data_IF_666551945511
#
_entry.id   IF_666551945511
#
_cell.length_a   1.000
_cell.length_b   1.000
_cell.length_c   1.000
_cell.angle_alpha   90.00
_cell.angle_beta   90.00
_cell.angle_gamma   90.00
#
_symmetry.space_group_name_H-M   'P 1'
#
loop_
_entity.id
_entity.type
_entity.pdbx_description
1 polymer ?
#
# COMPACT_ATOMS: atom_id res chain seq x y z
N UNK A 1 -19.64 -22.74 -17.61
CA UNK A 1 -20.62 -21.83 -16.44
C UNK A 1 -21.69 -23.16 -15.81
N UNK A 2 -21.23 -23.91 -15.52
CA UNK A 2 -22.27 -24.10 -14.37
C UNK A 2 -22.67 -23.84 -13.10
N UNK A 3 -23.68 -23.57 -12.89
CA UNK A 3 -24.42 -23.14 -11.55
C UNK A 3 -24.56 -24.30 -10.65
N UNK A 4 -23.89 -24.50 -9.82
CA UNK A 4 -24.19 -25.80 -9.14
C UNK A 4 -25.52 -25.33 -7.86
N UNK A 5 -26.41 -25.25 -7.90
CA UNK A 5 -27.22 -25.08 -7.50
C UNK A 5 -27.31 -25.81 -5.80
N UNK A 6 -26.46 -25.89 -5.30
CA UNK A 6 -26.28 -26.51 -3.66
C UNK A 6 -27.34 -25.79 -2.75
N UNK A 7 -28.85 -26.38 -2.51
CA UNK A 7 -30.06 -25.93 -2.06
C UNK A 7 -29.46 -27.06 -0.91
N UNK A 8 -29.68 -25.95 -0.05
CA UNK A 8 -29.16 -25.83 1.76
C UNK A 8 -30.44 -25.62 2.17
N UNK A 9 -31.43 -26.51 2.80
CA UNK A 9 -32.57 -26.56 3.60
C UNK A 9 -31.73 -25.74 4.78
N UNK A 10 -32.38 -24.69 5.11
CA UNK A 10 -32.54 -23.63 5.67
C UNK A 10 -33.44 -24.57 7.29
N UNK A 11 -32.69 -25.30 8.33
CA UNK A 11 -33.04 -25.75 9.58
C UNK A 11 -33.01 -24.38 10.64
N UNK A 12 -33.95 -23.37 10.78
CA UNK A 12 -34.02 -22.29 11.60
C UNK A 12 -33.85 -23.47 12.80
N UNK A 13 -32.60 -23.15 13.31
CA UNK A 13 -32.84 -23.34 15.48
C UNK A 13 -31.30 -21.90 15.62
N UNK A 14 -32.18 -21.62 16.20
CA UNK A 14 -32.09 -20.64 17.73
C UNK A 14 -30.96 -20.37 17.59
N UNK A 15 -30.54 -18.87 17.50
CA UNK A 15 -29.72 -17.95 17.78
C UNK A 15 -30.74 -16.30 16.88
N UNK A 16 -31.17 -15.30 17.81
CA UNK A 16 -31.48 -14.06 17.13
C UNK A 16 -30.39 -13.50 16.69
N UNK A 17 -29.89 -13.72 15.61
CA UNK A 17 -28.89 -13.19 14.53
C UNK A 17 -29.96 -12.42 13.45
N UNK A 18 -29.56 -10.99 12.85
CA UNK A 18 -30.49 -10.96 11.85
C UNK A 18 -29.81 -11.31 10.77
N UNK A 19 -29.98 -12.27 11.01
CA UNK A 19 -29.17 -12.83 8.88
C UNK A 19 -29.71 -12.38 7.65
N UNK A 20 -28.96 -11.40 7.56
CA UNK A 20 -28.98 -11.02 6.15
C UNK A 20 -28.63 -11.85 5.62
N UNK A 21 -29.68 -12.22 4.44
CA UNK A 21 -29.30 -12.96 3.27
C UNK A 21 -27.76 -13.05 2.73
N UNK A 22 -27.07 -14.03 2.76
CA UNK A 22 -25.75 -13.87 2.55
C UNK A 22 -25.71 -13.51 1.31
N UNK A 23 -24.55 -12.91 1.03
CA UNK A 23 -24.38 -12.25 -0.53
C UNK A 23 -23.50 -13.73 -1.40
N UNK A 24 -24.29 -13.93 -2.25
CA UNK A 24 -23.34 -15.09 -3.21
C UNK A 24 -22.17 -14.65 -3.21
N UNK A 25 -20.53 -15.39 -3.08
CA UNK A 25 -19.83 -14.74 -3.41
C UNK A 25 -19.01 -15.39 -4.83
N UNK A 26 -18.51 -14.18 -5.90
CA UNK A 26 -18.15 -15.00 -6.59
C UNK A 26 -16.87 -15.08 -7.17
N UNK A 27 -16.37 -16.79 -6.81
CA UNK A 27 -14.95 -16.65 -7.48
C UNK A 27 -14.60 -17.26 -8.89
N UNK A 28 -13.57 -17.42 -9.41
CA UNK A 28 -13.53 -18.15 -10.30
C UNK A 28 -12.72 -19.47 -9.90
N UNK A 29 -12.90 -20.03 -8.58
CA UNK A 29 -12.13 -21.21 -8.21
C UNK A 29 -13.73 -21.76 -7.53
N UNK A 30 -13.86 -22.92 -7.39
CA UNK A 30 -14.83 -24.03 -6.50
C UNK A 30 -14.20 -23.78 -4.81
N UNK A 31 -13.00 -24.68 -4.87
CA UNK A 31 -12.72 -25.31 -3.85
C UNK A 31 -10.95 -24.83 -3.57
N UNK A 32 -9.86 -24.94 -4.59
CA UNK A 32 -8.66 -24.56 -4.73
C UNK A 32 -8.23 -23.38 -5.08
N UNK A 33 -7.67 -22.67 -5.19
CA UNK A 33 -7.31 -21.31 -5.88
C UNK A 33 -6.59 -21.54 -7.37
N UNK A 34 -7.20 -21.46 -8.54
CA UNK A 34 -6.34 -21.11 -9.57
C UNK A 34 -4.86 -20.12 -9.66
N UNK A 35 -4.21 -20.78 -10.41
CA UNK A 35 -3.19 -20.14 -10.59
C UNK A 35 -1.80 -20.55 -9.73
N UNK A 36 -1.89 -21.98 -9.44
CA UNK A 36 -0.52 -22.51 -9.18
C UNK A 36 0.21 -21.91 -8.05
N UNK A 37 -0.10 -21.74 -7.04
CA UNK A 37 0.27 -21.41 -5.92
C UNK A 37 1.12 -19.70 -5.68
N UNK A 38 0.56 -19.08 -6.24
CA UNK A 38 1.27 -17.15 -6.44
C UNK A 38 0.46 -16.58 -6.17
N UNK A 39 -0.59 -16.94 -5.23
CA UNK A 39 -1.17 -16.10 -4.49
C UNK A 39 -0.88 -15.47 -3.38
N UNK A 40 -0.53 -14.02 -3.42
CA UNK A 40 -0.34 -13.54 -2.27
C UNK A 40 1.53 -13.28 -2.78
N UNK A 41 1.84 -13.68 -3.62
CA UNK A 41 3.25 -13.90 -3.79
C UNK A 41 4.05 -12.62 -4.76
N UNK A 42 5.24 -12.08 -4.98
CA UNK A 42 5.51 -11.42 -5.84
C UNK A 42 5.65 -11.71 -7.14
N UNK A 43 5.04 -13.00 -7.84
CA UNK A 43 4.75 -13.35 -8.68
C UNK A 43 3.19 -13.26 -9.59
N UNK A 44 2.48 -13.23 -8.17
CA UNK A 44 0.67 -12.75 -8.89
C UNK A 44 0.46 -11.60 -9.62
N UNK A 45 1.00 -11.87 -10.90
CA UNK A 45 1.17 -10.54 -11.97
C UNK A 45 -0.13 -10.87 -12.83
N UNK A 46 -0.21 -9.62 -13.85
CA UNK A 46 -0.86 -10.06 -14.73
C UNK A 46 -0.74 -10.89 -15.66
N UNK A 47 0.47 -11.63 -15.80
CA UNK A 47 0.56 -12.67 -16.50
C UNK A 47 -0.84 -13.98 -16.52
N UNK A 48 -1.57 -13.97 -17.14
CA UNK A 48 -2.64 -14.95 -17.43
C UNK A 48 -4.22 -14.31 -16.81
N UNK A 49 -3.89 -12.79 -16.36
CA UNK A 49 -5.48 -12.26 -16.45
C UNK A 49 -5.71 -11.62 -17.73
N UNK A 50 -7.38 -12.09 -17.90
CA UNK A 50 -7.90 -11.59 -19.39
C UNK A 50 -8.89 -10.46 -19.21
N UNK A 51 -8.79 -9.40 -19.47
CA UNK A 51 -9.63 -7.99 -19.50
C UNK A 51 -10.69 -8.10 -19.91
N UNK A 52 -10.88 -8.99 -21.03
CA UNK A 52 -12.15 -9.48 -21.87
C UNK A 52 -13.23 -9.78 -20.85
N UNK A 53 -12.53 -11.19 -20.00
CA UNK A 53 -13.12 -12.25 -19.14
C UNK A 53 -13.92 -11.46 -17.96
N UNK A 54 -12.67 -9.92 -17.14
CA UNK A 54 -12.76 -9.42 -15.96
C UNK A 54 -14.01 -8.62 -16.49
N UNK A 55 -14.27 -8.17 -18.00
CA UNK A 55 -15.61 -7.39 -18.30
C UNK A 55 -16.85 -8.39 -18.43
N UNK A 56 -16.97 -8.94 -18.98
CA UNK A 56 -17.67 -10.29 -18.86
C UNK A 56 -18.30 -9.92 -17.57
N UNK A 57 -17.47 -10.60 -16.74
CA UNK A 57 -17.45 -11.11 -15.01
C UNK A 57 -18.42 -10.00 -14.64
N UNK A 58 -17.93 -8.28 -14.57
CA UNK A 58 -18.51 -7.23 -14.66
C UNK A 58 -19.78 -6.86 -14.79
N UNK A 59 -20.19 -7.23 -16.29
CA UNK A 59 -21.64 -7.48 -16.93
C UNK A 59 -22.66 -8.03 -16.04
N UNK A 60 -22.01 -9.12 -15.53
CA UNK A 60 -23.14 -10.50 -14.79
C UNK A 60 -23.04 -9.59 -13.35
N UNK A 61 -22.23 -8.50 -12.74
CA UNK A 61 -22.44 -8.37 -11.48
C UNK A 61 -23.09 -7.20 -11.61
N UNK A 62 -22.84 -6.19 -12.47
CA UNK A 62 -23.85 -4.94 -12.79
C UNK A 62 -25.48 -5.54 -13.02
N UNK A 63 -25.52 -6.91 -13.56
CA UNK A 63 -26.93 -7.22 -14.11
C UNK A 63 -27.45 -7.51 -12.82
N UNK A 64 -26.58 -8.28 -11.87
CA UNK A 64 -27.23 -9.00 -10.66
C UNK A 64 -27.29 -7.80 -9.73
N UNK A 65 -26.95 -6.90 -9.48
CA UNK A 65 -27.12 -5.24 -9.10
C UNK A 65 -28.03 -4.59 -9.34
N UNK A 66 -28.32 -4.45 -10.56
CA UNK A 66 -29.44 -3.63 -11.20
C UNK A 66 -30.46 -4.55 -10.83
N UNK A 67 -30.71 -5.77 -10.97
CA UNK A 67 -31.98 -6.51 -10.63
C UNK A 67 -32.08 -6.39 -8.98
N UNK A 68 -31.53 -6.76 -8.48
CA UNK A 68 -31.26 -6.58 -6.54
C UNK A 68 -32.14 -5.49 -6.54
N UNK A 69 -31.83 -4.21 -6.93
CA UNK A 69 -31.99 -3.17 -6.85
C UNK A 69 -33.79 -2.67 -7.44
N UNK A 70 -34.22 -3.63 -7.96
CA UNK A 70 -35.56 -3.44 -8.84
C UNK A 70 -35.63 -2.91 -10.27
N UNK A 71 -34.40 -2.96 -10.92
CA UNK A 71 -34.43 -2.39 -12.00
C UNK A 71 -34.58 -3.38 -13.27
N UNK A 72 -34.86 -2.68 -14.57
CA UNK A 72 -35.15 -4.04 -15.74
C UNK A 72 -34.21 -3.84 -16.82
N UNK A 73 -33.89 -4.91 -17.39
CA UNK A 73 -32.84 -4.71 -18.65
C UNK A 73 -31.76 -5.67 -18.16
N UNK A 74 -30.22 -4.69 -19.04
CA UNK A 74 -28.74 -5.74 -18.85
C UNK A 74 -28.31 -4.70 -18.90
N UNK A 75 -27.24 -3.81 -17.93
CA UNK A 75 -26.46 -2.49 -18.23
C UNK A 75 -25.30 -3.19 -18.52
N UNK A 76 -24.64 -2.82 -19.19
CA UNK A 76 -23.30 -3.10 -20.28
C UNK A 76 -22.49 -2.36 -19.22
N UNK A 77 -21.15 -2.64 -18.87
CA UNK A 77 -19.85 -2.40 -18.68
C UNK A 77 -19.59 -1.84 -19.46
N UNK A 78 -18.67 -0.52 -19.38
CA UNK A 78 -17.61 -0.37 -20.39
C UNK A 78 -16.37 -0.81 -20.57
N UNK A 79 -16.20 -1.78 -21.56
CA UNK A 79 -14.87 -2.84 -21.14
C UNK A 79 -13.84 -1.96 -21.67
N UNK A 80 -13.59 -1.11 -22.29
CA UNK A 80 -12.09 0.06 -22.02
C UNK A 80 -11.81 0.26 -20.94
N UNK A 81 -12.84 0.65 -20.32
CA UNK A 81 -12.25 1.21 -18.96
C UNK A 81 -12.16 0.71 -18.10
N UNK A 82 -12.66 -0.59 -18.12
CA UNK A 82 -11.81 -2.12 -17.50
C UNK A 82 -10.41 -2.47 -18.23
N UNK A 83 -10.07 -2.06 -19.19
CA UNK A 83 -8.42 -2.27 -19.72
C UNK A 83 -8.04 -1.47 -19.05
N UNK A 84 -7.95 -0.26 -19.07
CA UNK A 84 -7.73 1.36 -18.60
C UNK A 84 -7.25 0.56 -17.28
N UNK A 85 -8.25 0.62 -16.34
CA UNK A 85 -8.10 -0.16 -14.74
C UNK A 85 -7.20 -0.71 -14.79
N UNK A 86 -7.11 -2.39 -15.14
CA UNK A 86 -6.67 -3.06 -15.38
C UNK A 86 -5.12 -2.91 -15.17
N UNK A 87 -4.79 -2.19 -16.36
CA UNK A 87 -3.37 -1.52 -16.78
C UNK A 87 -3.02 -0.48 -15.70
N UNK A 88 -4.07 0.63 -15.16
CA UNK A 88 -3.37 1.33 -14.02
C UNK A 88 -3.08 0.45 -13.03
N UNK A 89 -4.07 -0.31 -12.45
CA UNK A 89 -4.42 -1.57 -10.94
C UNK A 89 -2.42 -2.06 -11.21
N UNK A 90 -2.41 -2.96 -12.40
CA UNK A 90 -1.40 -3.91 -12.25
C UNK A 90 -0.49 -3.95 -13.27
N UNK A 91 0.27 -2.85 -14.29
CA UNK A 91 0.68 -2.83 -15.22
C UNK A 91 1.72 -1.55 -15.19
N UNK A 92 0.87 -0.47 -14.98
CA UNK A 92 1.67 1.08 -15.46
C UNK A 92 1.84 2.06 -13.75
N UNK A 93 3.08 2.06 -13.40
CA UNK A 93 3.15 2.54 -12.48
C UNK A 93 3.19 4.14 -12.82
N UNK A 94 2.59 4.84 -14.22
CA UNK A 94 2.15 6.06 -14.75
C UNK A 94 0.83 6.25 -15.52
N UNK A 95 0.83 5.33 -14.98
CA UNK A 95 -0.86 5.14 -15.58
C UNK A 95 -2.01 6.69 -16.15
N UNK A 96 -2.19 6.74 -17.70
CA UNK A 96 -3.23 7.88 -17.81
C UNK A 96 -4.00 8.48 -16.97
N UNK A 97 -4.67 7.71 -16.13
CA UNK A 97 -5.98 7.66 -15.53
C UNK A 97 -5.35 8.40 -13.80
N UNK A 98 -4.25 7.91 -13.42
CA UNK A 98 -3.85 8.07 -12.15
C UNK A 98 -3.24 9.57 -12.46
N UNK A 99 -2.50 9.63 -13.52
CA UNK A 99 -2.03 11.58 -13.98
C UNK A 99 -2.99 12.46 -14.40
N UNK A 100 -4.20 11.89 -14.67
CA UNK A 100 -5.23 12.60 -14.54
C UNK A 100 -5.94 12.95 -13.80
N UNK A 101 -5.76 12.15 -12.74
CA UNK A 101 -6.35 12.15 -11.20
C UNK A 101 -5.51 12.93 -10.14
N UNK A 102 -4.38 13.33 -10.64
CA UNK A 102 -3.45 13.84 -9.80
C UNK A 102 -3.04 13.29 -8.95
N UNK A 103 -3.32 12.10 -8.81
CA UNK A 103 -2.97 10.95 -7.54
C UNK A 103 -1.70 9.81 -7.84
N UNK A 104 -0.70 9.42 -6.56
CA UNK A 104 -0.31 8.78 -7.24
C UNK A 104 -0.50 7.40 -7.72
N UNK A 105 0.15 6.35 -8.68
CA UNK A 105 -1.03 5.53 -9.12
C UNK A 105 -0.56 4.19 -8.00
N UNK A 106 -1.09 3.00 -8.17
CA UNK A 106 -1.71 2.28 -7.20
C UNK A 106 -0.41 0.89 -7.12
N UNK A 107 0.69 1.31 -7.03
CA UNK A 107 1.97 0.62 -7.15
C UNK A 107 1.73 -0.85 -6.60
N UNK A 108 1.56 -0.33 -4.81
CA UNK A 108 0.98 -1.77 -4.34
C UNK A 108 -0.31 -2.44 -3.36
N UNK A 109 -0.63 -2.99 -3.80
CA UNK A 109 -1.94 -4.16 -2.98
C UNK A 109 -1.58 -3.84 -1.25
N UNK A 110 -0.23 -3.48 -0.92
CA UNK A 110 -0.31 -3.46 1.08
C UNK A 110 -0.89 -2.45 1.21
N UNK A 111 -1.43 -2.84 2.85
CA UNK A 111 -2.52 -2.02 3.14
C UNK A 111 -1.94 -1.04 4.09
N UNK A 112 -0.51 -1.63 4.47
CA UNK A 112 0.40 -0.57 5.33
C UNK A 112 0.23 -0.59 6.79
N UNK A 113 0.69 0.38 7.71
CA UNK A 113 0.46 0.59 9.02
C UNK A 113 -0.93 1.45 8.84
N UNK A 114 -2.02 1.09 9.64
CA UNK A 114 -2.71 2.34 9.96
C UNK A 114 -2.37 3.39 10.38
N UNK A 115 -2.36 4.33 10.01
CA UNK A 115 -2.27 6.11 10.64
C UNK A 115 -2.78 6.98 11.22
N UNK A 116 -3.45 7.05 12.78
CA UNK A 116 -4.29 7.87 12.86
C UNK A 116 -4.20 8.90 12.90
N UNK A 117 -4.34 9.58 11.28
CA UNK A 117 -4.42 11.03 11.35
C UNK A 117 -5.35 11.58 10.92
N UNK A 118 -5.66 12.77 11.54
CA UNK A 118 -6.86 13.55 12.09
C UNK A 118 -6.91 14.79 10.32
N UNK A 119 -7.38 14.25 9.61
CA UNK A 119 -7.60 14.73 8.36
C UNK A 119 -6.88 14.68 6.91
N UNK A 120 -6.26 14.43 7.50
CA UNK A 120 -5.02 13.71 6.06
C UNK A 120 -5.32 12.20 5.66
N UNK A 121 -5.84 11.72 4.66
CA UNK A 121 -5.99 10.78 3.94
C UNK A 121 -4.90 9.88 4.52
N UNK A 122 -4.20 9.19 5.50
CA UNK A 122 -3.72 8.44 6.24
C UNK A 122 -4.01 6.50 4.96
N UNK A 123 -4.66 7.01 3.81
CA UNK A 123 -5.01 5.96 2.91
C UNK A 123 -4.03 5.65 2.36
N UNK A 124 -4.04 4.49 2.03
CA UNK A 124 -2.38 4.01 0.81
C UNK A 124 -2.95 4.43 -0.50
N UNK A 125 -2.16 4.17 -1.18
CA UNK A 125 -2.10 4.62 -2.85
C UNK A 125 -3.01 4.07 -3.70
N UNK A 126 -3.16 3.00 -3.40
CA UNK A 126 -4.53 2.05 -3.81
C UNK A 126 -5.94 2.54 -3.70
N UNK A 127 -6.17 2.72 -2.09
CA UNK A 127 -7.55 3.48 -1.64
C UNK A 127 -7.42 4.85 -2.03
N UNK A 128 -6.55 5.59 -2.19
CA UNK A 128 -6.41 7.43 -2.49
C UNK A 128 -6.90 7.28 -4.19
N UNK A 129 -6.21 6.70 -4.85
CA UNK A 129 -6.80 6.62 -6.25
C UNK A 129 -7.91 5.69 -6.68
N UNK A 130 -8.57 4.48 -5.73
CA UNK A 130 -10.12 4.16 -5.89
C UNK A 130 -10.83 5.35 -5.25
N UNK A 131 -10.51 6.00 -4.65
CA UNK A 131 -11.60 6.64 -4.04
C UNK A 131 -11.47 7.93 -4.96
N UNK A 132 -10.46 8.45 -6.08
CA UNK A 132 -10.79 9.30 -7.19
C UNK A 132 -11.01 8.89 -7.96
N UNK A 133 -10.90 7.61 -8.79
CA UNK A 133 -11.47 7.20 -9.69
C UNK A 133 -13.32 7.05 -9.52
N UNK A 134 -13.62 6.95 -8.51
CA UNK A 134 -14.25 6.44 -8.25
C UNK A 134 -15.73 7.66 -8.31
N UNK A 135 -15.03 8.66 -7.45
CA UNK A 135 -15.32 9.81 -7.58
C UNK A 135 -16.03 10.45 -8.74
N UNK A 136 -14.71 10.64 -9.76
CA UNK A 136 -14.51 10.81 -11.08
C UNK A 136 -15.13 10.09 -11.93
N UNK A 137 -15.68 8.55 -11.87
CA UNK A 137 -16.40 7.63 -12.66
C UNK A 137 -17.62 7.92 -12.01
N UNK A 138 -18.32 8.69 -10.97
CA UNK A 138 -19.87 9.19 -10.93
C UNK A 138 -20.06 9.99 -11.22
N UNK A 139 -19.42 11.68 -11.52
CA UNK A 139 -19.35 13.05 -11.59
C UNK A 139 -20.33 13.06 -12.90
N UNK A 140 -20.32 12.57 -13.66
CA UNK A 140 -20.97 12.63 -15.05
C UNK A 140 -22.45 11.86 -14.96
N UNK A 141 -22.69 10.86 -13.90
CA UNK A 141 -23.80 10.66 -13.54
C UNK A 141 -25.06 11.77 -12.59
N UNK A 142 -24.44 13.12 -11.99
CA UNK A 142 -25.00 13.15 -12.07
C UNK A 142 -25.97 14.45 -12.66
N UNK A 143 -27.12 14.65 -12.59
CA UNK A 143 -27.88 15.71 -13.64
C UNK A 143 -27.46 16.68 -13.33
N UNK A 144 -27.20 17.26 -14.62
CA UNK A 144 -27.21 18.81 -14.83
C UNK A 144 -28.75 19.39 -15.31
N UNK A 145 -28.95 19.84 -14.61
CA UNK A 145 -30.80 20.77 -14.81
C UNK A 145 -30.32 22.04 -14.08
N UNK A 146 -31.54 23.15 -14.86
CA UNK A 146 -31.46 24.63 -14.22
C UNK A 146 -31.56 24.42 -13.10
N UNK A 147 -31.42 24.80 -11.83
CA UNK A 147 -31.80 25.23 -10.29
C UNK A 147 -33.27 25.41 -10.47
N UNK A 148 -34.08 24.51 -10.07
CA UNK A 148 -35.27 24.71 -9.15
C UNK A 148 -34.99 24.26 -7.84
N UNK A 149 -34.56 24.97 -6.59
CA UNK A 149 -33.78 24.75 -5.68
C UNK A 149 -35.09 24.04 -5.04
N UNK A 150 -34.67 22.75 -4.07
CA UNK A 150 -35.91 22.19 -3.43
C UNK A 150 -35.96 22.42 -1.76
N UNK A 151 -35.26 23.53 -1.94
CA UNK A 151 -34.72 24.40 -0.76
C UNK A 151 -35.11 26.29 -1.33
N UNK A 152 -36.14 26.38 -0.63
CA UNK A 152 -36.15 28.01 -1.02
C UNK A 152 -35.15 28.69 0.21
N UNK A 153 -34.25 29.50 -0.19
CA UNK A 153 -33.63 30.21 0.94
C UNK A 153 -31.86 30.10 0.56
N UNK A 154 -30.86 29.02 -0.28
CA UNK A 154 -29.80 28.97 -0.05
C UNK A 154 -29.18 30.16 -1.24
N UNK A 155 -28.92 31.70 -0.50
CA UNK A 155 -28.55 32.16 -1.40
C UNK A 155 -27.15 31.91 -1.88
N UNK A 156 -26.35 31.03 -2.38
CA UNK A 156 -24.85 30.80 -2.79
C UNK A 156 -24.67 31.18 -4.71
N UNK A 157 -24.01 31.87 -4.90
CA UNK A 157 -24.10 32.11 -6.16
C UNK A 157 -22.89 30.95 -6.69
N UNK A 158 -23.94 30.02 -7.16
CA UNK A 158 -23.32 28.69 -7.71
C UNK A 158 -22.57 29.17 -9.00
N UNK A 159 -21.48 29.20 -9.57
CA UNK A 159 -21.12 29.54 -11.15
C UNK A 159 -22.03 28.29 -12.10
N UNK A 160 -22.33 28.76 -12.82
CA UNK A 160 -22.73 27.80 -13.59
C UNK A 160 -21.86 26.36 -14.85
N UNK A 161 -22.53 25.49 -14.24
CA UNK A 161 -22.13 24.50 -14.55
C UNK A 161 -21.68 23.31 -13.66
N UNK A 162 -22.19 23.63 -12.14
CA UNK A 162 -21.58 22.91 -11.03
C UNK A 162 -22.76 22.18 -11.15
N UNK A 163 -22.03 20.37 -10.92
CA UNK A 163 -22.97 18.94 -11.02
C UNK A 163 -23.93 19.32 -9.55
N UNK A 164 -25.49 19.18 -9.64
CA UNK A 164 -26.06 19.09 -8.86
C UNK A 164 -25.97 17.73 -7.45
N UNK A 165 -25.27 17.14 -7.56
CA UNK A 165 -25.11 16.16 -6.70
C UNK A 165 -23.59 15.61 -6.69
N UNK A 166 -22.84 15.61 -5.43
CA UNK A 166 -21.65 15.48 -5.54
C UNK A 166 -21.54 14.11 -4.75
N UNK A 167 -20.58 12.60 -5.78
CA UNK A 167 -21.19 11.60 -5.73
C UNK A 167 -20.67 11.15 -4.03
N UNK A 168 -21.61 10.53 -2.81
CA UNK A 168 -20.60 10.39 -2.13
C UNK A 168 -19.80 9.50 -1.99
N UNK A 169 -18.49 9.50 -1.86
CA UNK A 169 -17.73 8.68 -2.01
C UNK A 169 -16.76 8.86 -0.53
N UNK A 170 -16.80 7.99 0.23
CA UNK A 170 -16.45 7.85 1.27
C UNK A 170 -15.13 6.89 1.57
N UNK A 171 -14.47 7.38 2.38
CA UNK A 171 -13.25 6.07 2.93
C UNK A 171 -13.79 5.92 4.21
N UNK A 172 -13.41 4.79 5.07
CA UNK A 172 -13.74 4.36 6.13
C UNK A 172 -12.39 3.71 6.85
N UNK A 173 -12.08 3.90 7.92
CA UNK A 173 -10.89 3.19 8.90
C UNK A 173 -11.32 2.10 8.90
N UNK A 174 -10.53 0.65 8.35
CA UNK A 174 -10.25 -0.43 8.53
C UNK A 174 -9.15 -1.31 8.91
N UNK A 175 -9.27 -1.14 10.23
CA UNK A 175 -8.66 -1.60 11.79
C UNK A 175 -8.94 -2.76 11.95
N UNK A 176 -8.56 -3.54 13.12
CA UNK A 176 -9.21 -4.73 13.44
C UNK A 176 -9.49 -3.73 14.94
N UNK A 177 -11.18 -4.83 14.56
CA UNK A 177 -12.20 -4.46 16.35
C UNK A 177 -11.34 -4.49 17.69
N UNK A 178 -10.70 -5.51 17.88
CA UNK A 178 -9.39 -5.36 18.83
C UNK A 178 -8.67 -4.11 19.22
N UNK A 179 -8.58 -3.46 18.18
CA UNK A 179 -7.49 -2.32 18.68
C UNK A 179 -7.85 -1.09 19.25
N UNK A 180 -8.08 -0.47 19.67
CA UNK A 180 -7.95 1.18 20.11
C UNK A 180 -7.07 2.18 20.19
N UNK A 181 -6.96 3.51 19.60
CA UNK A 181 -6.47 4.50 19.77
C UNK A 181 -6.59 5.03 20.64
N UNK A 182 -5.94 5.41 22.11
CA UNK A 182 -5.61 6.16 23.01
C UNK A 182 -5.04 7.58 22.09
N UNK A 183 -5.60 8.68 22.34
CA UNK A 183 -5.20 9.88 21.61
C UNK A 183 -4.21 10.21 22.69
N UNK A 184 -4.74 10.65 23.33
CA UNK A 184 -3.84 10.92 24.69
C UNK A 184 -2.78 10.47 24.96
N UNK A 185 -2.55 8.84 25.57
CA UNK A 185 -0.89 8.58 25.10
C UNK A 185 -0.11 8.14 23.87
N UNK A 186 -1.08 8.55 23.00
CA UNK A 186 -0.17 8.55 21.45
C UNK A 186 -0.24 6.70 21.12
N UNK A 187 -0.68 5.98 21.67
CA UNK A 187 -0.65 4.57 21.47
C UNK A 187 -2.11 3.76 21.11
N UNK A 188 -1.61 2.77 20.43
CA UNK A 188 -2.92 1.43 20.48
C UNK A 188 -2.82 0.31 21.64
N UNK A 189 -4.02 0.62 21.67
CA UNK A 189 -4.31 -0.43 23.18
C UNK A 189 -5.07 -1.73 22.55
N UNK A 190 -4.75 -2.60 22.89
CA UNK A 190 -5.25 -4.17 22.73
C UNK A 190 -7.04 -4.00 23.89
N UNK A 191 -7.94 -4.17 23.45
CA UNK A 191 -9.26 -3.97 23.94
C UNK A 191 -9.96 -5.14 24.05
N UNK A 192 -9.84 -5.92 23.33
CA UNK A 192 -9.87 -7.60 23.29
C UNK A 192 -9.12 -8.63 22.95
N UNK A 193 -8.44 -9.04 24.19
CA UNK A 193 -7.24 -9.97 24.09
C UNK A 193 -8.41 -11.28 23.86
N UNK A 194 -8.88 -11.71 24.32
CA UNK A 194 -9.75 -12.74 24.23
C UNK A 194 -10.07 -13.25 22.96
N UNK A 195 -10.96 -12.14 21.74
CA UNK A 195 -11.20 -12.71 20.74
C UNK A 195 -10.13 -12.70 20.29
N UNK A 196 -8.64 -12.32 20.29
CA UNK A 196 -7.24 -12.49 19.76
C UNK A 196 -6.62 -13.56 19.93
N UNK A 197 -6.83 -14.11 21.28
CA UNK A 197 -6.26 -15.51 21.97
C UNK A 197 -6.77 -16.55 21.59
N UNK A 198 -8.26 -16.17 21.50
CA UNK A 198 -9.17 -17.25 20.33
C UNK A 198 -9.39 -17.66 18.91
N UNK A 199 -8.18 -16.37 18.11
CA UNK A 199 -8.01 -16.41 17.07
C UNK A 199 -9.89 -15.78 16.23
N UNK A 200 -10.93 -15.28 16.91
CA UNK A 200 -11.92 -14.74 16.63
C UNK A 200 -11.39 -13.66 15.88
N UNK A 201 -10.57 -13.00 16.05
CA UNK A 201 -10.00 -11.38 15.92
C UNK A 201 -8.83 -11.60 14.90
N UNK A 202 -8.78 -11.05 13.47
CA UNK A 202 -7.20 -11.33 13.29
C UNK A 202 -6.14 -9.52 13.75
N UNK A 203 -5.76 -10.08 14.52
CA UNK A 203 -4.45 -9.20 15.19
C UNK A 203 -3.37 -8.67 14.45
N UNK A 204 -2.79 -7.89 13.77
CA UNK A 204 -1.51 -7.97 12.46
C UNK A 204 -0.90 -6.19 12.73
N UNK A 205 0.30 -6.37 13.14
CA UNK A 205 0.87 -4.77 13.57
C UNK A 205 2.33 -4.96 12.97
N UNK A 206 2.63 -3.93 12.42
CA UNK A 206 3.77 -4.10 11.23
C UNK A 206 5.03 -3.17 12.50
N UNK A 207 5.98 -3.63 12.18
CA UNK A 207 7.06 -2.91 12.79
C UNK A 207 7.57 -1.60 12.13
N UNK A 208 7.85 -0.87 13.34
CA UNK A 208 8.40 0.68 12.45
C UNK A 208 9.71 0.05 12.25
N UNK A 209 10.35 0.88 11.13
CA UNK A 209 11.37 0.98 10.57
C UNK A 209 12.86 1.93 10.20
N UNK A 210 13.85 2.48 10.66
CA UNK A 210 14.54 3.94 9.93
C UNK A 210 14.12 3.92 8.63
N UNK A 211 13.67 5.41 8.50
CA UNK A 211 13.44 5.74 7.21
C UNK A 211 14.75 5.55 5.87
N UNK A 212 15.47 5.41 6.44
CA UNK A 212 16.70 5.34 5.44
C UNK A 212 17.27 3.89 5.40
N UNK A 213 16.27 2.33 5.09
CA UNK A 213 16.49 1.30 4.93
C UNK A 213 17.21 1.26 3.28
N UNK A 214 18.85 0.99 3.29
CA UNK A 214 19.94 0.76 2.29
C UNK A 214 20.30 -0.35 2.65
N UNK A 215 20.69 -1.08 1.46
CA UNK A 215 21.70 -1.98 1.15
C UNK A 215 22.85 -1.63 0.02
N UNK A 216 24.09 -2.05 0.98
CA UNK A 216 25.13 -1.20 0.23
C UNK A 216 26.08 -2.34 0.02
N UNK A 217 26.53 -2.36 -1.40
CA UNK A 217 27.74 -3.04 -1.97
C UNK A 217 28.73 -3.14 -1.49
N UNK A 218 29.83 -3.42 -0.46
CA UNK A 218 31.24 -3.41 -0.70
C UNK A 218 31.89 -4.15 -1.68
N UNK A 219 32.46 -3.81 -2.22
CA UNK A 219 33.41 -3.81 -3.47
C UNK A 219 34.92 -5.09 -2.66
N UNK A 220 34.60 -4.49 -1.41
CA UNK A 220 35.80 -5.35 -0.74
C UNK A 220 35.82 -5.59 0.85
N UNK A 221 35.24 -6.56 1.36
CA UNK A 221 35.10 -6.87 2.50
C UNK A 221 36.77 -7.62 3.51
N UNK A 222 37.59 -6.49 3.89
CA UNK A 222 38.75 -7.58 4.81
C UNK A 222 38.24 -8.78 5.32
N UNK A 223 39.19 -9.37 5.22
CA UNK A 223 39.36 -10.77 6.14
C UNK A 223 40.02 -10.03 7.55
N UNK A 224 39.44 -10.90 8.43
CA UNK A 224 39.74 -10.26 9.71
C UNK A 224 40.85 -10.61 10.34
N UNK A 225 41.97 -10.59 9.34
CA UNK A 225 43.34 -11.24 9.48
C UNK A 225 44.18 -9.35 8.69
N UNK A 226 43.21 -8.75 7.80
CA UNK A 226 44.00 -7.81 7.85
C UNK A 226 44.20 -6.54 8.47
N UNK A 227 42.88 -6.17 8.63
CA UNK A 227 43.24 -4.67 9.84
C UNK A 227 44.20 -5.16 10.75
N UNK A 228 44.60 -6.15 11.67
CA UNK A 228 45.98 -6.23 12.55
C UNK A 228 47.35 -6.32 11.75
N UNK A 229 47.12 -6.45 10.46
CA UNK A 229 48.29 -6.92 9.47
C UNK A 229 48.62 -5.51 9.03
N UNK A 230 47.81 -4.46 8.63
CA UNK A 230 48.06 -3.53 8.29
C UNK A 230 47.98 -1.87 9.23
N UNK A 231 47.14 -2.35 10.19
CA UNK A 231 48.41 -1.14 11.60
C UNK A 231 49.80 -1.97 12.00
N UNK A 232 50.06 -3.39 11.68
CA UNK A 232 51.38 -3.70 12.62
C UNK A 232 52.66 -2.68 11.37
N UNK A 233 52.15 -3.01 9.89
CA UNK A 233 52.92 -2.13 8.78
C UNK A 233 52.86 -0.80 8.98
N UNK A 234 51.85 -0.24 9.72
CA UNK A 234 51.96 1.60 9.91
C UNK A 234 52.70 1.99 11.11
N UNK A 235 52.46 0.71 12.24
CA UNK A 235 53.16 1.16 13.78
C UNK A 235 54.85 0.85 12.95
N UNK A 236 55.33 -0.06 12.74
CA UNK A 236 56.33 -0.19 12.11
C UNK A 236 57.12 0.58 11.23
N UNK A 237 56.15 1.09 10.17
CA UNK A 237 57.01 2.29 9.35
C UNK A 237 57.15 3.37 10.30
N UNK A 238 56.17 4.12 11.10
CA UNK A 238 56.16 4.72 11.54
C UNK A 238 57.43 4.98 12.96
N UNK A 239 57.65 3.63 13.26
CA UNK A 239 58.55 3.30 14.33
C UNK A 239 60.25 3.20 13.23
N UNK A 240 60.37 3.02 12.39
CA UNK A 240 61.52 2.84 11.68
C UNK A 240 61.84 4.42 11.11
N UNK A 241 60.42 5.68 10.28
CA UNK A 241 60.55 6.78 10.41
C UNK A 241 61.22 7.33 11.57
N UNK A 242 60.68 7.32 12.79
CA UNK A 242 60.97 7.97 13.73
C UNK A 242 62.78 7.36 14.36
N UNK A 243 62.94 6.46 14.21
CA UNK A 243 64.30 6.02 14.57
C UNK A 243 65.50 6.46 13.59
N UNK A 244 64.95 6.75 11.99
CA UNK A 244 66.03 7.52 11.00
C UNK A 244 65.79 8.78 11.42
N UNK A 245 65.17 9.45 12.26
CA UNK A 245 65.10 11.16 12.04
C UNK A 245 65.71 11.26 13.91
N UNK A 246 65.96 9.93 14.36
CA UNK A 246 66.56 10.40 15.37
C UNK A 246 68.03 9.71 15.60
N UNK A 247 68.46 9.29 14.39
CA UNK A 247 70.01 8.99 13.88
C UNK A 247 70.41 9.93 13.16
N UNK A 248 69.43 10.70 12.71
CA UNK A 248 70.06 11.93 11.89
C UNK A 248 70.15 13.07 12.73
N UNK A 249 69.49 13.63 13.18
CA UNK A 249 69.57 14.06 14.52
C UNK A 249 70.55 13.63 15.42
N UNK A 250 70.86 13.02 15.62
CA UNK A 250 72.30 12.34 16.69
C UNK A 250 73.36 12.54 15.58
N UNK A 251 73.69 12.45 14.43
CA UNK A 251 74.43 12.45 13.52
C UNK A 251 74.79 14.32 13.24
N UNK A 252 73.66 14.99 13.25
CA UNK A 252 74.16 16.32 12.98
C UNK A 252 74.42 17.05 14.35
N UNK A 253 73.96 16.86 15.37
CA UNK A 253 74.44 17.01 16.47
C UNK A 253 76.34 16.63 16.99
N UNK A 254 76.43 15.48 16.38
CA UNK A 254 77.71 15.20 16.63
C UNK A 254 78.77 15.74 15.39
N UNK A 255 78.33 15.84 14.61
CA UNK A 255 79.19 17.03 13.38
C UNK A 255 78.86 18.60 13.72
N UNK A 256 77.75 19.08 14.94
CA UNK A 256 78.07 20.15 15.38
C UNK A 256 78.96 20.11 16.62
N UNK A 257 79.65 19.14 17.51
CA UNK A 257 80.74 19.62 18.14
C UNK A 257 81.94 19.50 17.38
N UNK A 258 82.40 18.33 16.41
CA UNK A 258 83.29 18.74 15.67
C UNK A 258 83.36 19.40 15.21
N UNK A 259 83.37 20.87 14.79
CA UNK A 259 83.32 22.17 14.75
C UNK A 259 83.43 23.25 15.30
N UNK A 260 83.57 22.75 16.99
CA UNK A 260 84.10 23.90 18.16
C UNK A 260 85.27 22.96 18.53
N UNK A 261 86.24 23.14 17.90
CA UNK A 261 87.97 22.88 18.57
C UNK A 261 89.00 23.37 17.44
N UNK A 262 89.48 25.08 18.06
CA UNK A 262 90.34 25.68 17.41
C UNK A 262 91.76 25.26 17.59
#
# INVERSE_FOLDING_TARGET
LAASSASSSASASGAGGRGCPSLGTLADYDAERRGGGRYGSRFDTLEGIDASLVCEASAVAAAAWWRLAGGEGSPAPNCSLVEELLGCFLTDPRCATATQLEVEPPTSRYTSAFLPLRGELAASGTAKFAAAFLRAALVPLCPAEPRRSLFPGASGTAEEGSPLCEPTVLTHDAVSPSLEYDAEAGIFRLVDEAAVANGTDALWTESNWPRDTHATLWLYRPSPSEPPLLFAFAATSMATTLAVVALSCSRINRKGWLRVSD
#
